data_IF_601292394450
#
_entry.id   IF_601292394450
#
_cell.length_a   1.000
_cell.length_b   1.000
_cell.length_c   1.000
_cell.angle_alpha   90.00
_cell.angle_beta   90.00
_cell.angle_gamma   90.00
#
_symmetry.space_group_name_H-M   'P 1'
#
loop_
_entity.id
_entity.type
_entity.pdbx_description
1 polymer ?
#
# COMPACT_ATOMS: atom_id res chain seq x y z
N UNK A 1 -11.23 9.92 -12.76
CA UNK A 1 -12.24 9.80 -12.23
C UNK A 1 -12.30 8.85 -11.21
N UNK A 2 -12.34 8.78 -9.58
CA UNK A 2 -11.76 7.83 -9.25
C UNK A 2 -13.52 6.89 -9.23
N UNK A 3 -12.87 5.99 -9.38
CA UNK A 3 -14.22 4.45 -9.17
C UNK A 3 -14.78 4.71 -7.67
N UNK A 4 -16.13 4.61 -7.88
CA UNK A 4 -16.83 4.92 -6.43
C UNK A 4 -16.64 3.50 -5.70
N UNK A 5 -16.75 2.48 -6.76
CA UNK A 5 -16.09 0.93 -5.70
C UNK A 5 -14.64 1.03 -4.89
N UNK A 6 -13.89 1.75 -5.34
CA UNK A 6 -12.95 2.04 -4.60
C UNK A 6 -12.66 2.87 -3.43
N UNK A 7 -13.54 4.02 -3.56
CA UNK A 7 -13.84 5.17 -2.60
C UNK A 7 -14.17 3.88 -0.98
N UNK A 8 -15.38 3.20 -1.40
CA UNK A 8 -16.24 2.37 -0.47
C UNK A 8 -15.31 1.49 -0.12
N UNK A 9 -14.10 0.83 -0.95
CA UNK A 9 -13.26 -0.36 -0.27
C UNK A 9 -12.43 0.48 0.41
N UNK A 10 -11.88 1.42 -0.02
CA UNK A 10 -11.02 2.13 1.21
C UNK A 10 -11.59 2.52 2.59
N UNK A 11 -12.84 3.28 2.41
CA UNK A 11 -13.90 3.31 3.87
C UNK A 11 -14.29 2.43 4.66
N UNK A 12 -14.20 0.80 3.90
CA UNK A 12 -14.31 -0.80 4.26
C UNK A 12 -13.04 -0.69 5.29
N UNK A 13 -11.89 -0.63 4.43
CA UNK A 13 -10.84 -1.09 4.93
C UNK A 13 -10.02 -0.24 6.13
N UNK A 14 -10.33 1.18 6.09
CA UNK A 14 -10.19 2.14 7.40
C UNK A 14 -10.78 1.84 8.46
N UNK A 15 -12.32 1.40 8.38
CA UNK A 15 -13.61 0.44 9.18
C UNK A 15 -12.87 -0.61 10.31
N UNK A 16 -11.91 -1.40 9.29
CA UNK A 16 -11.31 -2.65 9.85
C UNK A 16 -10.09 -2.46 10.43
N UNK A 17 -9.39 -0.97 10.65
CA UNK A 17 -8.32 -0.60 11.40
C UNK A 17 -6.73 -0.53 10.40
N UNK A 18 -7.19 -0.31 8.78
CA UNK A 18 -6.31 0.03 8.11
C UNK A 18 -6.09 1.47 7.98
N UNK A 19 -4.82 1.85 7.78
CA UNK A 19 -4.03 3.23 7.63
C UNK A 19 -4.31 3.50 6.26
N UNK A 20 -4.92 4.77 5.40
CA UNK A 20 -4.70 5.64 4.22
C UNK A 20 -3.20 5.38 4.14
N UNK A 21 -2.49 4.73 2.93
CA UNK A 21 -0.84 5.62 2.72
C UNK A 21 -1.18 7.56 2.55
N UNK A 22 -2.06 7.54 2.01
CA UNK A 22 -1.99 8.60 1.71
C UNK A 22 -2.16 10.10 2.62
N UNK A 23 -2.99 9.44 3.99
CA UNK A 23 -3.00 10.24 4.94
C UNK A 23 -1.70 10.43 6.12
N UNK A 24 -1.06 9.05 5.85
CA UNK A 24 0.00 8.55 6.79
C UNK A 24 0.79 7.58 5.88
N UNK A 25 2.17 7.72 5.60
CA UNK A 25 2.97 7.05 5.10
C UNK A 25 3.68 5.66 5.93
N UNK A 26 3.98 4.60 5.56
CA UNK A 26 4.04 3.02 6.43
C UNK A 26 5.60 3.45 6.70
N UNK A 27 5.92 3.37 8.43
CA UNK A 27 6.88 3.17 8.85
C UNK A 27 8.12 2.46 7.82
N UNK A 28 9.65 2.88 7.32
CA UNK A 28 10.22 2.32 6.49
C UNK A 28 11.17 1.07 7.10
N UNK A 29 11.27 0.80 8.34
CA UNK A 29 11.86 -0.36 9.08
C UNK A 29 11.33 -1.19 9.49
N UNK A 30 9.58 -0.96 9.60
CA UNK A 30 8.94 -2.11 10.36
C UNK A 30 8.14 -3.19 9.29
N UNK A 31 7.99 -4.38 9.46
CA UNK A 31 7.21 -4.91 8.61
C UNK A 31 5.99 -4.33 8.42
N UNK A 32 5.20 -4.73 7.29
CA UNK A 32 4.11 -3.78 6.83
C UNK A 32 3.19 -5.16 6.34
N UNK A 33 1.81 -5.21 6.71
CA UNK A 33 0.72 -5.64 5.75
C UNK A 33 0.57 -4.42 4.86
N UNK A 34 -0.05 -5.04 3.49
CA UNK A 34 -0.33 -3.42 2.63
C UNK A 34 -1.57 -4.27 1.64
N UNK A 35 -2.77 -3.07 1.10
CA UNK A 35 -3.38 -3.62 0.33
C UNK A 35 -3.02 -2.30 -0.79
N UNK A 36 -3.07 -2.85 -1.81
CA UNK A 36 -3.50 -1.47 -2.93
C UNK A 36 -3.64 -1.92 -4.12
N UNK A 37 -4.77 -1.07 -4.66
CA UNK A 37 -5.25 -0.87 -6.09
C UNK A 37 -3.95 -0.63 -6.81
N UNK A 38 -3.67 -1.71 -7.92
CA UNK A 38 -3.09 -0.90 -9.03
C UNK A 38 -3.69 -2.05 -10.46
N UNK A 39 -4.05 -1.03 -11.59
CA UNK A 39 -4.38 -1.75 -12.83
C UNK A 39 -5.88 -2.04 -12.63
N UNK A 40 -6.48 -1.43 -12.31
CA UNK A 40 -7.93 -2.32 -11.92
C UNK A 40 -7.92 -3.73 -10.26
N UNK A 41 -6.87 -4.09 -10.55
CA UNK A 41 -7.09 -5.19 -9.20
C UNK A 41 -6.26 -4.61 -7.82
N UNK A 42 -6.75 -6.02 -6.81
CA UNK A 42 -6.79 -5.27 -5.59
C UNK A 42 -4.90 -6.45 -5.38
N UNK A 43 -4.23 -5.76 -4.79
CA UNK A 43 -2.74 -6.52 -4.76
C UNK A 43 -2.57 -6.37 -3.63
N UNK A 44 -2.00 -7.90 -2.22
CA UNK A 44 -1.75 -7.89 -1.12
C UNK A 44 -0.58 -7.95 -0.65
N UNK A 45 0.22 -7.98 -0.02
CA UNK A 45 1.46 -8.44 0.39
C UNK A 45 2.23 -7.69 2.09
N UNK A 46 2.96 -8.55 2.55
CA UNK A 46 3.75 -7.94 3.28
C UNK A 46 5.71 -7.55 2.71
N UNK A 47 5.78 -6.43 3.48
CA UNK A 47 7.46 -5.85 3.40
C UNK A 47 8.14 -4.70 4.22
N UNK A 48 9.16 -4.96 4.19
CA UNK A 48 9.97 -4.20 5.19
C UNK A 48 10.27 -2.66 4.03
N UNK A 49 9.93 -1.96 4.04
CA UNK A 49 10.32 -0.92 2.86
C UNK A 49 11.67 -0.82 2.66
N UNK A 50 12.83 -0.84 3.93
CA UNK A 50 13.62 -0.36 3.71
C UNK A 50 14.74 -2.08 3.52
N UNK A 51 14.45 -2.76 2.63
CA UNK A 51 14.48 -3.72 2.08
C UNK A 51 14.68 -3.81 1.17
N UNK A 52 14.05 -2.74 0.05
CA UNK A 52 14.41 -2.39 -1.28
C UNK A 52 14.84 -1.32 -1.60
N UNK A 53 15.68 -0.84 -3.01
CA UNK A 53 16.30 0.50 -3.21
C UNK A 53 15.10 1.16 -3.59
N UNK A 54 15.67 2.27 -3.04
CA UNK A 54 14.60 3.64 -3.93
C UNK A 54 14.21 3.20 -5.02
N UNK A 55 14.98 3.09 -5.96
CA UNK A 55 14.68 2.78 -7.76
C UNK A 55 13.60 1.49 -7.98
N UNK A 56 13.11 0.71 -6.87
CA UNK A 56 12.26 -0.23 -6.68
C UNK A 56 10.67 0.43 -6.80
N UNK A 57 10.81 1.77 -6.47
CA UNK A 57 9.50 2.15 -6.24
C UNK A 57 9.12 2.71 -7.55
N UNK A 58 9.57 2.96 -8.47
CA UNK A 58 9.12 3.28 -10.13
C UNK A 58 9.30 1.88 -10.93
N UNK A 59 9.62 0.69 -10.37
CA UNK A 59 9.45 -0.55 -10.72
C UNK A 59 7.67 -0.93 -10.77
N UNK A 60 6.94 -1.34 -11.84
CA UNK A 60 5.62 -1.79 -11.65
C UNK A 60 6.23 -3.71 -11.16
N UNK A 61 4.99 -3.64 -10.54
CA UNK A 61 5.14 -4.89 -9.68
C UNK A 61 5.92 -5.40 -8.44
N UNK A 62 6.37 -4.67 -7.65
CA UNK A 62 7.46 -4.28 -6.65
C UNK A 62 6.80 -4.02 -5.52
N UNK A 63 6.95 -4.58 -4.29
CA UNK A 63 6.40 -4.00 -3.30
C UNK A 63 6.28 -2.66 -2.92
N UNK A 64 7.63 -1.90 -2.98
CA UNK A 64 7.63 -0.61 -2.70
C UNK A 64 7.19 0.62 -3.85
N UNK A 65 6.92 -0.01 -4.96
CA UNK A 65 5.77 0.43 -6.23
C UNK A 65 4.46 0.59 -5.82
N UNK A 66 3.90 -0.86 -4.84
CA UNK A 66 2.87 -0.70 -4.99
C UNK A 66 2.19 -0.19 -3.31
N UNK A 67 3.43 0.32 -2.29
CA UNK A 67 2.87 0.69 -1.09
C UNK A 67 3.58 1.91 -0.86
N UNK A 68 4.87 1.86 -1.20
CA UNK A 68 6.14 2.67 -0.96
C UNK A 68 5.62 3.97 -1.18
N UNK A 69 5.79 3.97 -3.26
CA UNK A 69 5.83 5.35 -3.47
C UNK A 69 4.89 6.38 -4.01
N UNK A 70 5.05 7.24 -3.70
CA UNK A 70 4.70 8.63 -3.39
C UNK A 70 3.16 9.03 -4.19
N UNK A 71 3.27 8.51 -5.73
CA UNK A 71 2.68 8.96 -6.83
C UNK A 71 3.10 8.06 -8.12
N UNK A 72 3.07 6.73 -7.50
CA UNK A 72 2.86 5.63 -9.14
C UNK A 72 1.55 6.30 -10.27
N UNK A 73 1.82 6.35 -11.29
CA UNK A 73 0.69 6.41 -12.23
C UNK A 73 0.37 5.34 -12.13
N UNK A 74 -0.93 4.82 -12.21
CA UNK A 74 -2.26 4.32 -12.34
C UNK A 74 -2.38 2.99 -11.22
N UNK A 75 -1.64 3.63 -10.04
CA UNK A 75 -2.17 2.92 -8.80
C UNK A 75 -3.21 4.04 -7.64
N UNK A 76 -4.08 3.55 -7.23
CA UNK A 76 -5.28 3.96 -7.13
C UNK A 76 -4.92 3.77 -5.40
N UNK A 77 -5.81 3.35 -4.37
CA UNK A 77 -6.10 3.70 -2.88
C UNK A 77 -5.10 2.42 -2.46
N UNK A 78 -4.60 2.82 -0.97
CA UNK A 78 -3.50 2.22 -0.88
C UNK A 78 -3.49 2.30 0.77
N UNK A 79 -3.78 0.63 1.43
CA UNK A 79 -3.89 0.79 2.78
C UNK A 79 -2.96 0.01 4.05
N UNK A 80 -1.73 0.46 4.25
CA UNK A 80 -1.20 -0.63 5.05
C UNK A 80 -1.68 -1.02 6.89
N UNK A 81 -1.19 -1.27 7.65
CA UNK A 81 -1.31 -2.18 9.31
C UNK A 81 0.69 -2.22 9.71
N UNK A 82 0.44 -2.30 10.76
CA UNK A 82 1.86 -3.20 10.89
C UNK A 82 1.48 -4.78 10.92
N UNK A 83 2.73 -5.46 10.71
CA UNK A 83 2.47 -7.05 10.63
C UNK A 83 1.95 -7.63 11.72
N UNK A 84 1.57 -8.43 11.79
CA UNK A 84 0.97 -9.37 12.97
C UNK A 84 2.05 -10.08 13.56
N UNK A 85 2.92 -10.14 13.94
CA UNK A 85 3.91 -11.40 14.63
C UNK A 85 4.86 -11.79 13.39
N UNK A 86 6.59 -11.61 14.07
CA UNK A 86 7.62 -12.42 13.49
C UNK A 86 8.42 -11.92 14.62
N UNK A 87 7.91 -13.08 16.12
CA UNK A 87 8.57 -13.77 16.96
C UNK A 87 9.07 -15.17 16.05
#
# INVERSE_FOLDING_TARGET
MQDPAHTRWLEQMIERGWIDRFKHSPPHYDRIEYHSVWNGRIYSGRCTLGDYPWSDASTPGHHCFLIGAALPVGVGPRVWRMAKGSE
#
